data_IF_995271170253
#
_entry.id   IF_995271170253
#
_cell.length_a   1.000
_cell.length_b   1.000
_cell.length_c   1.000
_cell.angle_alpha   90.00
_cell.angle_beta   90.00
_cell.angle_gamma   90.00
#
_symmetry.space_group_name_H-M   'P 1'
#
loop_
_entity.id
_entity.type
_entity.pdbx_description
1 polymer ?
#
# COMPACT_ATOMS: atom_id res chain seq x y z
N UNK A 1 -32.22 -15.57 -10.54
CA UNK A 1 -31.50 -14.83 -9.09
C UNK A 1 -29.44 -14.98 -9.08
N UNK A 2 -28.93 -14.29 -9.97
CA UNK A 2 -27.63 -14.71 -9.88
C UNK A 2 -26.49 -13.52 -9.13
N UNK A 3 -25.91 -13.91 -7.90
CA UNK A 3 -24.92 -12.96 -7.44
C UNK A 3 -23.61 -13.18 -8.36
N UNK A 4 -23.95 -12.40 -9.42
CA UNK A 4 -22.30 -12.04 -9.97
C UNK A 4 -21.21 -11.65 -8.87
N UNK A 5 -20.35 -12.52 -8.49
CA UNK A 5 -19.91 -12.94 -7.31
C UNK A 5 -19.02 -11.60 -7.03
N UNK A 6 -18.72 -11.27 -6.24
CA UNK A 6 -17.48 -10.69 -6.35
C UNK A 6 -16.19 -11.32 -6.54
N UNK A 7 -15.14 -10.89 -7.29
CA UNK A 7 -13.95 -11.96 -7.86
C UNK A 7 -13.26 -12.45 -6.52
N UNK A 8 -13.41 -13.60 -6.30
CA UNK A 8 -12.96 -14.44 -5.31
C UNK A 8 -11.21 -14.67 -5.11
N UNK A 9 -10.80 -14.88 -6.94
CA UNK A 9 -9.44 -14.47 -6.74
C UNK A 9 -9.14 -13.07 -6.49
N UNK A 10 -9.32 -12.19 -6.55
CA UNK A 10 -9.01 -10.88 -6.48
C UNK A 10 -8.92 -10.89 -4.45
N UNK A 11 -9.28 -11.55 -4.05
CA UNK A 11 -9.97 -11.77 -2.71
C UNK A 11 -8.86 -12.14 -2.11
N UNK A 12 -8.34 -13.91 -2.46
CA UNK A 12 -7.32 -14.29 -2.44
C UNK A 12 -5.72 -13.94 -2.20
N UNK A 13 -5.46 -13.54 -3.87
CA UNK A 13 -4.53 -12.54 -4.10
C UNK A 13 -4.14 -11.48 -2.41
N UNK A 14 -5.29 -10.26 -2.85
CA UNK A 14 -5.02 -9.41 -1.35
C UNK A 14 -4.83 -10.32 -0.19
N UNK A 15 -5.31 -11.08 0.46
CA UNK A 15 -4.82 -12.25 1.63
C UNK A 15 -3.75 -12.75 1.45
N UNK A 16 -3.37 -13.03 0.09
CA UNK A 16 -1.69 -13.40 0.27
C UNK A 16 -0.92 -12.54 0.43
N UNK A 17 -1.07 -11.23 0.54
CA UNK A 17 -0.41 -10.09 0.62
C UNK A 17 -0.13 -9.83 2.18
N UNK A 18 -1.13 -10.18 2.40
CA UNK A 18 -1.30 -9.33 3.94
C UNK A 18 -0.62 -10.57 4.51
N UNK A 19 -0.59 -11.80 4.07
CA UNK A 19 0.05 -12.76 4.74
C UNK A 19 2.11 -12.78 4.44
N UNK A 20 1.97 -12.31 3.07
CA UNK A 20 3.37 -11.83 2.69
C UNK A 20 3.85 -10.84 3.66
N UNK A 21 3.17 -9.50 3.87
CA UNK A 21 3.25 -8.97 5.17
C UNK A 21 3.47 -9.05 6.63
N UNK A 22 2.80 -10.37 7.17
CA UNK A 22 2.92 -10.72 8.49
C UNK A 22 4.22 -11.39 8.21
N UNK A 23 4.62 -12.78 7.21
CA UNK A 23 5.82 -13.05 7.28
C UNK A 23 6.96 -12.42 7.35
N UNK A 24 7.03 -11.28 6.45
CA UNK A 24 8.57 -10.47 6.31
C UNK A 24 8.62 -9.89 7.78
N UNK A 25 7.36 -9.64 8.71
CA UNK A 25 7.70 -8.69 10.36
C UNK A 25 7.74 -9.77 11.40
N UNK A 26 7.30 -10.88 10.80
CA UNK A 26 7.47 -11.87 12.04
C UNK A 26 8.48 -13.36 12.25
N UNK A 27 9.04 -13.19 11.00
CA UNK A 27 10.05 -13.96 10.57
C UNK A 27 11.51 -13.70 9.42
N UNK A 28 11.51 -12.28 9.51
CA UNK A 28 12.37 -11.73 9.04
C UNK A 28 14.07 -12.78 9.24
N UNK A 29 14.11 -12.66 7.66
CA UNK A 29 15.64 -13.39 7.48
C UNK A 29 15.15 -15.31 7.31
N UNK A 30 14.51 -15.60 7.78
CA UNK A 30 13.62 -16.99 7.78
C UNK A 30 13.80 -17.55 6.12
N UNK A 31 13.96 -18.92 5.33
CA UNK A 31 13.70 -19.21 4.41
C UNK A 31 12.84 -19.19 3.71
N UNK A 32 11.18 -18.90 5.18
CA UNK A 32 10.13 -18.27 4.38
C UNK A 32 10.06 -17.00 3.65
N UNK A 33 10.85 -16.03 4.34
CA UNK A 33 11.09 -14.74 4.32
C UNK A 33 11.51 -14.83 2.97
N UNK A 34 13.08 -15.27 2.89
CA UNK A 34 13.88 -15.12 1.70
C UNK A 34 12.69 -15.22 0.70
N UNK A 35 12.44 -16.56 0.50
CA UNK A 35 11.79 -17.31 -1.06
C UNK A 35 10.89 -16.32 -1.42
N UNK A 36 9.77 -15.54 -0.43
CA UNK A 36 8.40 -14.88 -0.80
C UNK A 36 8.90 -13.21 -0.97
N UNK A 37 10.07 -13.07 -0.32
CA UNK A 37 10.88 -11.47 -0.98
C UNK A 37 11.72 -11.47 -1.52
N UNK A 38 11.79 -12.31 -2.43
CA UNK A 38 12.62 -12.61 -3.30
C UNK A 38 13.03 -12.23 -4.39
N UNK A 39 11.76 -11.51 -4.74
CA UNK A 39 11.98 -9.97 -5.86
C UNK A 39 11.81 -8.30 -4.84
N UNK A 40 13.00 -7.87 -4.83
CA UNK A 40 13.48 -7.25 -4.03
C UNK A 40 12.04 -5.66 -4.17
N UNK A 41 11.62 -5.81 -5.47
CA UNK A 41 10.83 -4.03 -6.10
C UNK A 41 9.03 -4.83 -5.74
N UNK A 42 8.50 -5.67 -5.70
CA UNK A 42 7.37 -6.47 -5.04
C UNK A 42 7.14 -6.98 -3.83
N UNK A 43 6.48 -6.13 -3.29
CA UNK A 43 6.09 -6.39 -1.92
C UNK A 43 4.68 -6.58 -1.64
N UNK A 44 4.44 -7.08 0.00
CA UNK A 44 2.90 -7.68 -0.01
C UNK A 44 2.18 -6.26 0.39
N UNK A 45 2.51 -5.02 0.43
CA UNK A 45 2.11 -3.59 1.31
C UNK A 45 1.59 -3.53 -0.09
N UNK A 46 2.98 -3.14 -1.64
CA UNK A 46 2.76 -2.74 -2.69
C UNK A 46 1.30 -3.10 -3.11
N UNK A 47 1.60 -4.93 -3.35
CA UNK A 47 0.51 -5.63 -4.22
C UNK A 47 -0.98 -5.34 -3.22
N UNK A 48 -0.99 -5.11 -1.58
CA UNK A 48 -2.51 -4.82 -1.25
C UNK A 48 -3.00 -3.72 -1.74
N UNK A 49 -1.91 -3.10 -1.64
CA UNK A 49 -2.46 -1.43 -1.82
C UNK A 49 -3.08 -1.37 -3.20
N UNK A 50 -2.08 -1.34 -4.34
CA UNK A 50 -2.41 -1.54 -5.62
C UNK A 50 -4.26 -2.25 -6.13
N UNK A 51 -3.99 -3.61 -5.44
CA UNK A 51 -5.30 -4.56 -5.96
C UNK A 51 -6.60 -3.93 -5.12
N UNK A 52 -6.13 -3.47 -4.04
CA UNK A 52 -7.47 -2.37 -3.48
C UNK A 52 -7.43 -1.31 -4.04
N UNK A 53 -7.09 -0.70 -4.26
CA UNK A 53 -7.47 0.72 -5.54
C UNK A 53 -8.38 0.01 -6.94
N UNK A 54 -7.82 -1.15 -7.56
CA UNK A 54 -8.19 -1.63 -8.63
C UNK A 54 -9.55 -2.59 -8.09
N UNK A 55 -9.83 -3.14 -7.24
CA UNK A 55 -11.42 -3.61 -6.79
C UNK A 55 -12.34 -2.39 -6.51
N UNK A 56 -11.47 -1.60 -5.43
CA UNK A 56 -12.37 -0.27 -5.52
C UNK A 56 -13.00 0.67 -6.84
N UNK A 57 -11.86 0.52 -7.83
CA UNK A 57 -12.38 0.82 -9.09
C UNK A 57 -13.56 0.70 -9.73
N UNK A 58 -13.27 -1.24 -9.97
CA UNK A 58 -14.30 -1.91 -10.43
C UNK A 58 -15.63 -2.06 -9.79
N UNK A 59 -15.36 -2.05 -8.45
CA UNK A 59 -16.87 -2.22 -7.02
C UNK A 59 -17.73 -0.68 -7.52
N UNK A 60 -16.99 0.84 -7.44
CA UNK A 60 -17.53 2.02 -7.58
C UNK A 60 -18.28 2.05 -8.85
N UNK A 61 -17.54 1.47 -10.47
CA UNK A 61 -17.71 1.39 -11.47
C UNK A 61 -19.22 0.37 -11.68
N UNK A 62 -19.11 -0.44 -11.37
CA UNK A 62 -20.35 -1.38 -11.18
C UNK A 62 -21.52 -0.86 -10.62
N UNK A 63 -21.54 -0.25 -9.34
CA UNK A 63 -22.19 0.68 -8.16
C UNK A 63 -22.64 1.89 -9.13
N UNK A 64 -21.89 2.37 -9.70
CA UNK A 64 -22.68 3.70 -10.65
C UNK A 64 -23.24 3.24 -11.67
N UNK A 65 -23.05 2.11 -12.55
CA UNK A 65 -23.77 1.73 -13.69
C UNK A 65 -25.25 0.93 -13.43
N UNK A 66 -25.12 0.22 -11.91
CA UNK A 66 -26.51 -0.58 -11.29
C UNK A 66 -27.76 0.57 -10.94
N UNK A 67 -26.91 1.24 -10.16
CA UNK A 67 -27.83 2.18 -9.19
C UNK A 67 -27.93 3.47 -9.25
N UNK A 68 -26.75 4.59 -10.35
CA UNK A 68 -26.44 5.35 -10.74
C UNK A 68 -25.54 6.43 -9.91
N UNK A 69 -25.17 5.36 -8.87
CA UNK A 69 -24.20 6.40 -7.74
C UNK A 69 -23.05 5.45 -7.38
N UNK A 70 -21.79 6.57 -7.12
CA UNK A 70 -20.73 6.03 -6.19
C UNK A 70 -21.44 5.91 -4.92
N UNK A 71 -21.22 4.74 -4.15
CA UNK A 71 -21.56 4.35 -2.74
C UNK A 71 -20.27 5.40 -2.04
N UNK A 72 -20.54 6.55 -1.95
CA UNK A 72 -19.21 7.07 -0.83
C UNK A 72 -19.16 7.21 0.07
N UNK A 73 -20.42 6.88 0.62
CA UNK A 73 -20.44 6.65 2.38
C UNK A 73 -20.01 5.12 2.47
N UNK A 74 -20.13 4.11 1.77
CA UNK A 74 -19.68 2.74 2.33
C UNK A 74 -18.05 2.84 2.17
N UNK A 75 -17.02 3.98 1.38
CA UNK A 75 -15.90 4.40 1.73
C UNK A 75 -15.66 4.32 2.43
N UNK A 76 -16.09 5.48 2.76
CA UNK A 76 -15.94 6.66 4.48
C UNK A 76 -16.20 5.58 5.65
N UNK A 77 -17.38 4.39 5.78
CA UNK A 77 -17.58 3.84 6.90
C UNK A 77 -16.32 2.89 7.20
N UNK A 78 -15.60 2.22 5.89
CA UNK A 78 -14.92 1.00 5.83
C UNK A 78 -13.22 2.26 6.35
N UNK A 79 -13.34 3.58 6.02
CA UNK A 79 -12.16 4.21 6.42
C UNK A 79 -12.17 4.79 8.25
N UNK A 80 -13.53 4.61 8.49
CA UNK A 80 -13.99 4.69 9.88
C UNK A 80 -13.63 3.35 10.91
N UNK A 81 -14.25 2.07 10.37
CA UNK A 81 -13.80 0.82 10.81
C UNK A 81 -12.08 0.77 11.04
N UNK A 82 -11.75 1.72 9.82
CA UNK A 82 -10.09 1.10 9.84
C UNK A 82 -9.71 1.95 10.83
N UNK A 83 -9.86 3.35 11.12
CA UNK A 83 -9.55 4.39 11.93
C UNK A 83 -9.51 3.78 13.32
N UNK A 84 -10.97 3.23 13.68
CA UNK A 84 -11.21 3.32 14.72
C UNK A 84 -10.52 1.58 15.33
N UNK A 85 -10.19 0.81 14.38
CA UNK A 85 -9.44 -0.41 14.52
C UNK A 85 -8.09 -0.38 14.88
N UNK A 86 -7.31 0.85 14.40
CA UNK A 86 -5.71 1.21 14.34
C UNK A 86 -5.76 2.03 16.03
N UNK A 87 -6.96 3.60 15.76
CA UNK A 87 -6.49 3.96 17.22
C UNK A 87 -6.91 2.63 18.49
N UNK A 88 -7.43 2.06 18.46
CA UNK A 88 -7.91 1.17 19.55
C UNK A 88 -6.69 -0.06 19.76
N UNK A 89 -6.13 -0.28 18.54
CA UNK A 89 -5.02 -1.26 18.60
C UNK A 89 -3.76 -0.29 19.29
N UNK A 90 -3.66 0.73 18.57
CA UNK A 90 -2.22 1.56 19.00
C UNK A 90 -2.63 2.19 20.70
N UNK A 91 -3.57 2.49 21.03
CA UNK A 91 -4.24 2.55 22.52
C UNK A 91 -3.77 1.15 23.67
N UNK A 92 -4.13 0.20 22.51
CA UNK A 92 -4.11 -1.20 23.45
C UNK A 92 -2.35 -1.29 23.85
N UNK A 93 -1.86 -1.12 22.65
CA UNK A 93 -0.67 -1.09 22.60
C UNK A 93 0.68 0.01 23.44
N UNK A 94 -0.41 1.29 23.85
CA UNK A 94 0.35 2.00 24.51
C UNK A 94 0.44 1.45 26.05
N UNK A 95 -1.01 0.81 26.63
CA UNK A 95 -1.65 0.10 27.87
C UNK A 95 -0.37 -1.11 27.96
N UNK A 96 0.13 -1.88 27.16
CA UNK A 96 1.07 -3.06 26.82
C UNK A 96 2.29 -2.65 27.13
N UNK A 97 2.52 -1.98 26.51
CA UNK A 97 3.75 -1.52 26.35
C UNK A 97 4.91 -0.39 27.73
N UNK A 98 3.65 -0.19 28.49
CA UNK A 98 3.91 0.45 30.12
C UNK A 98 4.22 -0.90 30.52
N UNK A 99 3.95 -1.87 30.56
CA UNK A 99 4.07 -3.16 31.39
C UNK A 99 5.30 -4.28 30.95
N UNK A 100 5.04 -4.15 29.11
CA UNK A 100 6.46 -4.70 28.52
C UNK A 100 7.50 -4.13 28.91
N UNK A 101 8.31 -5.48 29.06
CA UNK A 101 9.83 -5.50 28.76
C UNK A 101 10.33 -4.21 28.08
N UNK A 102 11.21 -3.48 28.00
CA UNK A 102 11.82 -2.01 26.74
C UNK A 102 12.34 -3.18 25.42
N UNK A 103 12.45 -4.06 25.49
CA UNK A 103 12.57 -5.15 23.88
C UNK A 103 11.59 -4.89 22.88
N UNK A 104 10.35 -4.83 23.97
CA UNK A 104 9.03 -5.63 23.03
C UNK A 104 9.03 -4.28 21.79
N UNK A 105 9.54 -3.36 21.07
CA UNK A 105 9.29 -2.38 20.12
C UNK A 105 7.89 -1.58 20.47
N UNK A 106 7.28 -1.49 21.23
CA UNK A 106 5.83 -1.21 21.85
C UNK A 106 5.98 0.22 22.32
N UNK A 107 5.02 0.85 21.53
CA UNK A 107 4.68 2.38 22.18
C UNK A 107 4.57 3.04 22.92
N UNK A 108 5.53 4.03 24.09
CA UNK A 108 4.78 4.19 25.19
C UNK A 108 4.50 5.46 25.70
N UNK A 109 4.04 5.73 26.48
CA UNK A 109 3.68 6.95 26.63
C UNK A 109 4.35 7.72 27.23
N UNK A 110 5.37 7.37 28.03
CA UNK A 110 6.77 8.48 28.45
C UNK A 110 7.34 8.71 26.95
N UNK A 111 7.65 7.90 26.06
CA UNK A 111 8.04 8.62 24.89
C UNK A 111 7.77 9.78 24.03
N UNK A 112 6.35 10.26 24.26
CA UNK A 112 5.50 10.95 23.41
C UNK A 112 5.40 11.70 24.40
N UNK A 113 5.71 12.91 25.62
CA UNK A 113 5.25 13.76 26.31
C UNK A 113 3.94 13.34 27.12
N UNK A 114 3.60 12.22 27.24
CA UNK A 114 2.17 11.43 28.74
C UNK A 114 1.57 10.22 27.60
N UNK A 115 0.33 10.14 28.30
CA UNK A 115 -0.85 9.94 27.60
C UNK A 115 -1.93 10.52 26.51
N UNK A 116 -1.88 11.66 27.10
CA UNK A 116 -2.42 12.41 26.17
C UNK A 116 -2.45 12.53 25.27
N UNK A 117 -0.59 13.58 24.96
CA UNK A 117 -0.31 13.69 23.72
C UNK A 117 0.16 11.89 22.68
N UNK A 118 -0.04 11.00 23.71
CA UNK A 118 0.23 9.73 22.85
C UNK A 118 -1.26 9.26 22.39
N UNK A 119 -2.37 9.46 23.08
CA UNK A 119 -3.75 9.40 22.82
C UNK A 119 -3.54 10.34 21.29
N UNK A 120 -3.80 11.61 21.25
CA UNK A 120 -3.70 12.74 20.34
C UNK A 120 -2.69 12.05 19.01
N UNK A 121 -1.68 11.93 19.41
CA UNK A 121 -0.86 11.19 18.07
C UNK A 121 -1.88 10.28 17.09
N UNK A 122 -2.14 9.22 18.23
CA UNK A 122 -2.93 7.70 17.69
C UNK A 122 -4.14 8.73 17.03
N UNK A 123 -4.72 9.30 17.26
CA UNK A 123 -5.86 9.77 16.63
C UNK A 123 -5.79 10.48 15.34
N UNK A 124 -4.49 11.34 15.68
CA UNK A 124 -4.22 12.40 14.14
C UNK A 124 -3.37 11.29 13.10
N UNK A 125 -3.32 9.66 13.43
CA UNK A 125 -2.67 9.01 12.67
C UNK A 125 -0.80 9.26 12.79
N UNK A 126 -0.68 9.76 13.84
CA UNK A 126 1.04 10.48 13.84
C UNK A 126 1.65 9.52 15.03
N UNK A 127 1.25 8.50 15.40
CA UNK A 127 1.64 8.00 16.52
C UNK A 127 2.80 6.54 15.66
N UNK A 128 3.67 6.62 15.80
CA UNK A 128 4.49 5.80 15.02
C UNK A 128 4.61 3.99 16.32
N UNK A 129 4.38 2.73 14.76
CA UNK A 129 3.80 1.87 15.47
C UNK A 129 4.68 0.91 14.08
N UNK A 130 5.50 -0.02 14.58
CA UNK A 130 6.17 -0.73 13.37
C UNK A 130 5.49 -1.51 12.46
N UNK A 131 4.23 -2.36 13.02
CA UNK A 131 3.66 -2.86 12.70
C UNK A 131 2.18 -2.75 12.16
N UNK A 132 1.74 -1.64 12.37
CA UNK A 132 0.60 -0.38 12.37
C UNK A 132 0.69 0.40 11.02
N UNK A 133 1.70 1.00 11.21
CA UNK A 133 2.20 2.22 10.11
C UNK A 133 1.15 1.89 8.56
N UNK A 134 1.26 0.40 8.07
CA UNK A 134 0.06 0.90 6.73
C UNK A 134 -0.86 1.18 7.10
N UNK A 135 -1.58 1.30 7.88
CA UNK A 135 -3.17 1.41 8.38
C UNK A 135 -3.71 2.74 8.26
N UNK A 136 -2.62 3.65 9.04
CA UNK A 136 -2.82 5.21 9.03
C UNK A 136 -2.88 5.68 7.56
N UNK A 137 -2.02 5.28 6.35
CA UNK A 137 -1.55 5.71 5.14
C UNK A 137 -2.89 5.35 4.18
N UNK A 138 -3.84 3.90 4.85
CA UNK A 138 -4.61 3.11 3.94
C UNK A 138 -5.75 4.12 4.46
N UNK A 139 -5.98 4.53 5.52
CA UNK A 139 -7.13 5.59 6.08
C UNK A 139 -7.05 6.81 4.96
N UNK A 140 -6.23 7.36 4.89
CA UNK A 140 -6.56 8.46 4.22
C UNK A 140 -5.95 8.29 2.74
N UNK A 141 -6.02 6.92 1.94
CA UNK A 141 -6.03 6.37 0.48
C UNK A 141 -7.55 6.19 0.35
N UNK A 142 -8.67 5.65 1.07
CA UNK A 142 -9.66 5.15 0.87
C UNK A 142 -10.73 6.62 1.13
N UNK A 143 -10.44 7.77 2.10
CA UNK A 143 -10.86 8.47 2.28
C UNK A 143 -11.06 9.99 0.91
N UNK A 144 -9.57 9.74 0.37
CA UNK A 144 -8.64 10.72 -0.75
C UNK A 144 -9.67 10.07 -2.10
N UNK A 145 -9.93 8.18 -1.89
CA UNK A 145 -10.60 7.97 -3.10
C UNK A 145 -11.88 8.21 -3.35
N UNK A 146 -12.60 8.58 -2.33
CA UNK A 146 -14.13 9.96 -2.73
C UNK A 146 -14.21 10.69 -3.56
N UNK A 147 -13.32 11.30 -3.41
CA UNK A 147 -12.56 12.77 -4.79
C UNK A 147 -12.15 12.06 -5.83
N UNK A 148 -11.40 10.67 -5.89
CA UNK A 148 -11.07 10.54 -7.29
C UNK A 148 -12.46 9.97 -7.65
N UNK A 149 -13.12 9.41 -7.11
CA UNK A 149 -14.15 8.35 -7.82
C UNK A 149 -15.56 9.94 -8.04
N UNK A 150 -15.35 10.99 -7.65
CA UNK A 150 -16.45 11.75 -7.82
C UNK A 150 -15.35 12.66 -8.83
N UNK A 151 -14.27 12.51 -9.22
CA UNK A 151 -13.85 13.37 -10.33
C UNK A 151 -14.11 12.26 -11.66
N UNK A 152 -13.96 11.11 -11.27
CA UNK A 152 -14.13 9.55 -12.36
C UNK A 152 -15.69 9.87 -12.87
N UNK A 153 -16.33 10.10 -11.83
CA UNK A 153 -17.89 10.15 -12.55
C UNK A 153 -18.35 11.05 -13.24
N UNK A 154 -17.22 12.25 -13.10
CA UNK A 154 -17.37 13.41 -13.67
C UNK A 154 -16.92 13.44 -15.19
N UNK A 155 -16.41 12.25 -15.49
CA UNK A 155 -15.33 12.41 -16.59
C UNK A 155 -13.67 12.58 -16.61
N UNK A 156 -13.78 13.13 -15.51
CA UNK A 156 -12.52 14.26 -15.27
C UNK A 156 -11.24 13.58 -14.96
N UNK A 157 -11.01 12.30 -16.03
CA UNK A 157 -9.85 11.12 -15.64
C UNK A 157 -8.55 12.24 -15.88
N UNK A 158 -8.35 13.01 -16.88
CA UNK A 158 -6.77 13.72 -16.96
C UNK A 158 -6.28 14.65 -15.77
N UNK A 159 -7.72 15.11 -14.72
CA UNK A 159 -7.25 15.92 -14.12
C UNK A 159 -7.06 15.20 -12.72
N UNK A 160 -7.86 13.96 -12.78
CA UNK A 160 -7.81 13.05 -11.33
C UNK A 160 -5.80 12.26 -11.86
N UNK A 161 -5.45 12.21 -13.03
CA UNK A 161 -4.17 11.62 -13.14
C UNK A 161 -3.01 12.77 -12.82
N UNK A 162 -3.59 14.09 -13.71
CA UNK A 162 -2.91 15.58 -12.95
C UNK A 162 -2.68 15.63 -11.64
N UNK A 163 -3.16 15.51 -11.20
CA UNK A 163 -3.54 15.86 -9.49
C UNK A 163 -2.73 14.61 -8.58
N UNK A 164 -2.85 12.79 -9.20
CA UNK A 164 -1.90 12.05 -8.61
C UNK A 164 -0.18 12.26 -8.75
N UNK A 165 0.00 12.77 -10.63
CA UNK A 165 0.90 13.07 -10.38
C UNK A 165 1.67 14.27 -9.40
N UNK A 166 1.09 14.94 -9.70
CA UNK A 166 1.35 16.34 -8.63
C UNK A 166 1.64 15.95 -7.15
N UNK A 167 0.83 15.45 -6.43
CA UNK A 167 1.04 14.82 -5.16
C UNK A 167 2.06 13.71 -5.27
N UNK A 168 2.06 12.91 -6.17
CA UNK A 168 3.26 12.18 -6.17
C UNK A 168 4.99 13.03 -6.25
N UNK A 169 4.88 13.77 -7.17
CA UNK A 169 5.95 14.62 -7.39
C UNK A 169 6.12 15.60 -5.63
N UNK A 170 5.55 15.71 -5.37
CA UNK A 170 5.70 16.65 -4.00
C UNK A 170 5.90 15.76 -2.93
N UNK A 171 5.67 14.26 -3.12
CA UNK A 171 5.61 13.55 -1.91
C UNK A 171 7.38 13.35 -1.72
N UNK A 172 7.64 12.94 -3.47
CA UNK A 172 9.25 13.16 -3.59
C UNK A 172 9.94 14.35 -3.29
N UNK A 173 9.54 15.21 -3.31
CA UNK A 173 10.17 15.91 -3.49
C UNK A 173 10.53 17.11 -2.00
N UNK A 174 9.34 16.71 -1.24
CA UNK A 174 9.22 17.32 -0.03
C UNK A 174 8.42 16.17 0.82
N UNK A 175 8.83 15.02 1.26
CA UNK A 175 8.77 13.79 1.86
C UNK A 175 7.90 14.04 3.10
N UNK A 176 8.57 14.89 4.10
CA UNK A 176 7.57 15.41 5.35
C UNK A 176 6.28 15.95 5.18
N UNK A 177 5.99 16.46 4.02
CA UNK A 177 4.77 16.62 4.09
C UNK A 177 3.85 15.69 4.06
N UNK A 178 3.88 14.56 3.43
CA UNK A 178 3.09 13.18 3.20
C UNK A 178 3.68 12.25 3.39
N UNK A 179 4.44 11.77 4.43
CA UNK A 179 4.58 10.64 5.28
C UNK A 179 3.45 10.42 6.66
N UNK A 180 3.14 10.00 6.97
CA UNK A 180 2.19 8.97 8.15
C UNK A 180 3.10 7.97 8.70
N UNK A 181 3.41 8.02 9.94
CA UNK A 181 3.50 9.36 10.59
C UNK A 181 4.90 10.56 10.97
N UNK A 182 4.72 11.68 10.79
CA UNK A 182 5.99 12.58 10.10
C UNK A 182 6.80 12.20 11.32
N UNK A 183 6.43 11.46 12.95
CA UNK A 183 7.13 12.15 14.28
C UNK A 183 7.95 10.71 13.90
N UNK A 184 8.77 10.63 12.84
CA UNK A 184 10.41 10.53 13.21
C UNK A 184 11.24 10.19 11.75
N UNK A 185 12.37 10.39 11.94
CA UNK A 185 13.47 9.77 10.98
C UNK A 185 13.70 8.69 10.67
N UNK A 186 13.04 7.67 11.36
CA UNK A 186 13.22 6.04 11.46
C UNK A 186 12.12 5.32 10.89
N UNK A 187 12.27 4.70 9.45
CA UNK A 187 12.02 3.78 8.61
C UNK A 187 10.36 3.20 8.68
N UNK A 188 9.75 3.63 9.73
CA UNK A 188 7.87 3.18 10.13
C UNK A 188 7.00 4.05 9.59
N UNK A 189 7.67 4.91 8.75
CA UNK A 189 6.30 5.80 7.98
C UNK A 189 6.26 5.53 6.42
N UNK A 190 5.12 5.06 6.15
CA UNK A 190 4.98 5.26 4.86
C UNK A 190 4.14 7.12 4.21
N UNK A 191 4.94 7.06 3.14
CA UNK A 191 4.61 8.17 2.28
C UNK A 191 3.24 8.51 1.84
N UNK A 192 2.22 8.50 2.25
CA UNK A 192 0.91 8.21 1.50
C UNK A 192 0.68 9.52 0.04
N UNK A 193 1.32 10.32 0.31
CA UNK A 193 1.54 11.03 -1.17
C UNK A 193 2.00 10.33 -2.31
N UNK A 194 3.23 9.70 -2.02
CA UNK A 194 3.74 8.61 -2.72
C UNK A 194 2.67 7.27 -2.95
N UNK A 195 2.14 6.74 -1.69
CA UNK A 195 1.51 5.89 -2.26
C UNK A 195 0.32 5.54 -2.94
N UNK A 196 -0.24 7.13 -2.70
CA UNK A 196 -1.87 7.09 -3.83
C UNK A 196 -1.43 6.64 -5.27
N UNK A 197 -0.56 7.15 -5.54
CA UNK A 197 0.05 7.09 -6.99
C UNK A 197 -0.56 5.64 -7.60
N UNK A 198 0.40 4.52 -7.24
CA UNK A 198 0.04 3.02 -7.63
C UNK A 198 -1.19 2.48 -7.25
N UNK A 199 -2.35 3.60 -5.94
CA UNK A 199 -3.27 3.34 -5.52
C UNK A 199 -4.33 3.93 -7.00
N UNK A 200 -3.94 4.78 -7.15
CA UNK A 200 -5.23 5.82 -8.12
C UNK A 200 -4.66 5.06 -9.20
N UNK A 201 -4.07 4.71 -9.63
CA UNK A 201 -3.48 4.00 -11.42
C UNK A 201 -4.37 2.89 -11.37
N UNK A 202 -4.10 2.03 -10.11
CA UNK A 202 -5.35 0.42 -10.40
C UNK A 202 -6.66 1.27 -10.19
N UNK A 203 -6.97 2.30 -9.35
CA UNK A 203 -7.78 2.39 -9.10
C UNK A 203 -8.90 3.37 -10.67
N UNK A 204 -7.81 3.85 -11.44
CA UNK A 204 -8.35 4.38 -13.03
C UNK A 204 -8.42 3.21 -13.87
N UNK A 205 -7.97 2.35 -13.45
CA UNK A 205 -7.76 1.20 -14.60
C UNK A 205 -8.70 0.11 -14.26
N UNK A 206 -9.22 -0.18 -13.04
CA UNK A 206 -10.49 -0.72 -12.52
C UNK A 206 -11.88 -0.24 -12.54
N UNK A 207 -11.87 1.42 -12.76
CA UNK A 207 -12.90 1.71 -13.48
C UNK A 207 -13.28 1.92 -14.57
N UNK A 208 -11.99 1.64 -15.68
CA UNK A 208 -12.09 1.38 -16.90
C UNK A 208 -11.93 -0.13 -17.12
N UNK A 209 -11.83 -1.24 -16.46
CA UNK A 209 -12.03 -2.43 -16.64
C UNK A 209 -12.55 -3.24 -17.72
N UNK A 210 -13.74 -2.89 -17.70
CA UNK A 210 -14.65 -3.32 -18.75
C UNK A 210 -14.71 -2.33 -20.13
N UNK A 211 -14.31 -1.29 -20.06
CA UNK A 211 -14.33 -0.01 -21.31
C UNK A 211 -13.07 0.05 -22.25
N UNK A 212 -12.13 -0.56 -21.51
CA UNK A 212 -10.83 -0.90 -22.15
C UNK A 212 -10.31 -2.10 -22.47
N UNK A 213 -11.31 -3.30 -22.20
CA UNK A 213 -11.28 -4.52 -22.55
C UNK A 213 -10.15 -5.39 -21.75
N UNK A 214 -10.00 -4.86 -20.70
CA UNK A 214 -8.07 -5.43 -20.17
C UNK A 214 -8.77 -6.40 -19.92
N UNK A 215 -9.81 -7.33 -19.55
CA UNK A 215 -9.85 -8.77 -19.57
C UNK A 215 -9.46 -9.13 -20.77
N UNK A 216 -9.39 -9.23 -21.90
CA UNK A 216 -9.45 -9.62 -23.01
C UNK A 216 -7.97 -9.12 -23.46
N UNK A 217 -7.19 -8.60 -23.04
CA UNK A 217 -5.93 -8.21 -23.28
C UNK A 217 -4.87 -8.95 -22.33
N UNK A 218 -5.27 -8.78 -20.94
CA UNK A 218 -4.33 -8.71 -19.53
C UNK A 218 -4.61 -10.32 -19.35
N UNK A 219 -5.46 -11.12 -19.58
CA UNK A 219 -5.90 -11.88 -19.11
C UNK A 219 -5.61 -13.19 -19.94
N UNK A 220 -4.82 -13.35 -21.33
CA UNK A 220 -4.31 -13.72 -22.13
C UNK A 220 -3.41 -15.06 -21.76
N UNK A 221 -3.35 -16.23 -22.38
CA UNK A 221 -2.39 -17.67 -21.80
C UNK A 221 -0.92 -16.94 -21.66
N UNK A 222 -0.51 -16.14 -23.08
CA UNK A 222 0.62 -15.67 -23.68
C UNK A 222 0.78 -14.39 -22.15
N UNK A 223 0.15 -13.47 -22.21
CA UNK A 223 0.34 -12.33 -20.90
C UNK A 223 0.56 -12.66 -19.92
N UNK A 224 0.10 -14.31 -19.65
CA UNK A 224 -0.04 -14.84 -18.23
C UNK A 224 1.40 -15.26 -18.18
N UNK A 225 2.10 -15.80 -18.93
CA UNK A 225 2.95 -16.61 -19.03
C UNK A 225 4.31 -15.82 -19.50
N UNK A 226 4.33 -14.93 -20.29
CA UNK A 226 5.36 -13.54 -20.24
C UNK A 226 5.17 -12.83 -18.52
N UNK A 227 3.87 -12.66 -18.07
CA UNK A 227 4.25 -12.09 -16.21
C UNK A 227 4.57 -13.23 -15.61
N UNK A 228 4.75 -14.50 -15.75
CA UNK A 228 5.40 -15.46 -14.94
C UNK A 228 6.53 -16.00 -15.16
N UNK A 229 6.76 -16.01 -16.69
CA UNK A 229 8.14 -15.92 -16.91
C UNK A 229 9.28 -15.00 -16.87
N UNK A 230 8.56 -13.58 -17.09
CA UNK A 230 9.21 -12.38 -16.34
C UNK A 230 9.60 -12.36 -14.92
N UNK A 231 8.40 -12.54 -13.97
CA UNK A 231 8.70 -12.47 -12.56
C UNK A 231 9.76 -13.90 -11.90
N UNK A 232 9.93 -14.84 -12.52
CA UNK A 232 10.66 -16.20 -12.63
C UNK A 232 11.58 -15.72 -12.67
N UNK A 233 12.34 -15.22 -14.13
CA UNK A 233 13.48 -14.70 -13.98
C UNK A 233 13.99 -13.62 -13.50
N UNK A 234 13.20 -12.28 -13.36
CA UNK A 234 13.84 -11.59 -12.26
C UNK A 234 13.96 -12.59 -10.72
N UNK A 235 13.48 -13.01 -10.44
CA UNK A 235 13.83 -13.65 -9.18
C UNK A 235 14.91 -14.44 -8.75
N UNK A 236 15.17 -15.30 -9.94
CA UNK A 236 16.12 -16.16 -10.25
C UNK A 236 17.37 -15.52 -10.10
N UNK A 237 17.27 -14.37 -11.46
CA UNK A 237 18.34 -13.11 -11.01
C UNK A 237 18.63 -12.29 -9.80
N UNK A 238 17.89 -12.31 -9.04
CA UNK A 238 17.79 -11.63 -8.24
C UNK A 238 18.78 -12.22 -6.61
N UNK A 239 17.58 -13.80 -6.74
CA UNK A 239 18.61 -14.73 -6.11
C UNK A 239 20.38 -15.63 -6.32
N UNK A 240 20.64 -15.13 -7.66
CA UNK A 240 22.06 -15.04 -7.86
C UNK A 240 22.71 -14.20 -7.97
N UNK A 241 22.73 -13.00 -7.95
CA UNK A 241 23.33 -11.62 -7.44
C UNK A 241 23.17 -12.11 -6.07
N UNK A 242 22.10 -12.08 -5.12
CA UNK A 242 22.32 -12.17 -3.62
C UNK A 242 23.76 -13.27 -3.35
N UNK A 243 23.48 -14.30 -3.59
CA UNK A 243 24.27 -15.65 -3.23
C UNK A 243 25.78 -15.92 -3.66
N UNK A 244 26.11 -14.80 -5.30
CA UNK A 244 27.28 -14.56 -5.64
C UNK A 244 28.12 -13.85 -4.82
N UNK A 245 27.19 -12.43 -3.71
CA UNK A 245 27.40 -11.64 -3.43
C UNK A 245 28.30 -10.67 -4.42
N UNK A 246 27.74 -10.59 -5.41
CA UNK A 246 28.11 -9.26 -6.33
C UNK A 246 27.28 -8.52 -6.07
N UNK A 247 27.17 -7.59 -4.64
CA UNK A 247 26.20 -6.58 -4.88
C UNK A 247 26.81 -5.40 -6.18
N UNK A 248 25.99 -4.90 -6.37
CA UNK A 248 26.40 -3.23 -6.85
C UNK A 248 27.29 -2.48 -6.39
N UNK A 249 28.05 -1.89 -6.99
CA UNK A 249 28.93 -1.22 -6.44
C UNK A 249 28.50 -0.24 -5.11
N UNK A 250 28.51 0.56 -4.33
CA UNK A 250 28.32 1.50 -3.74
C UNK A 250 27.39 2.79 -4.32
N UNK A 251 27.72 2.96 -5.06
CA UNK A 251 26.93 3.98 -6.33
C UNK A 251 25.77 3.42 -6.91
N UNK A 252 26.14 2.07 -7.04
CA UNK A 252 24.98 1.45 -7.65
C UNK A 252 23.68 1.05 -6.44
N UNK A 253 24.31 0.45 -5.48
CA UNK A 253 23.86 0.66 -4.00
C UNK A 253 23.05 1.84 -3.53
N UNK A 254 23.40 3.13 -3.58
CA UNK A 254 22.78 4.12 -3.16
C UNK A 254 21.66 4.29 -4.37
N UNK A 255 21.82 4.02 -5.58
CA UNK A 255 21.10 4.39 -6.87
C UNK A 255 19.72 3.86 -6.68
N UNK A 256 20.33 1.76 -5.99
CA UNK A 256 19.01 1.33 -6.29
C UNK A 256 18.54 1.58 -4.58
N UNK A 257 18.50 2.26 -3.84
CA UNK A 257 18.36 2.41 -2.64
C UNK A 257 16.56 3.43 -2.51
N UNK A 258 17.29 4.36 -3.69
CA UNK A 258 17.07 5.76 -3.89
C UNK A 258 15.38 5.30 -4.80
N UNK A 259 15.92 4.23 -5.98
CA UNK A 259 14.98 4.29 -7.04
C UNK A 259 13.97 2.73 -6.43
N UNK A 260 14.41 2.07 -5.56
CA UNK A 260 13.49 1.41 -5.04
C UNK A 260 12.94 1.22 -3.57
N UNK A 261 13.06 2.13 -3.32
CA UNK A 261 12.46 2.95 -2.19
C UNK A 261 11.19 2.98 -1.43
N UNK A 262 11.09 2.20 -0.18
CA UNK A 262 9.53 1.11 -0.39
C UNK A 262 8.88 2.29 0.35
N UNK A 263 9.22 2.92 1.22
CA UNK A 263 8.68 4.02 1.94
C UNK A 263 7.63 5.52 1.18
N UNK A 264 8.55 5.75 0.21
CA UNK A 264 8.45 7.06 -0.94
C UNK A 264 8.08 6.12 -2.09
N UNK A 265 8.16 4.75 -2.06
CA UNK A 265 7.81 4.25 -3.61
C UNK A 265 8.47 5.09 -4.66
N UNK A 266 9.65 4.55 -4.78
CA UNK A 266 10.78 5.39 -5.52
C UNK A 266 10.33 4.61 -7.27
N UNK A 267 10.57 5.89 -8.27
CA UNK A 267 10.21 5.14 -9.52
C UNK A 267 10.50 4.10 -10.42
N UNK A 268 11.17 3.30 -9.35
CA UNK A 268 12.04 1.65 -10.23
C UNK A 268 10.70 0.88 -10.01
N UNK A 269 9.96 0.89 -9.02
CA UNK A 269 9.22 0.14 -8.61
C UNK A 269 7.63 0.19 -9.25
N UNK A 270 7.36 1.60 -9.86
CA UNK A 270 6.07 1.75 -10.67
C UNK A 270 6.42 1.45 -12.04
N UNK A 271 7.95 0.57 -12.92
CA UNK A 271 8.31 0.52 -13.94
C UNK A 271 8.79 -0.70 -13.86
N UNK A 272 8.93 -1.36 -12.87
CA UNK A 272 9.48 -3.10 -12.87
C UNK A 272 8.76 -3.73 -12.00
#
# INVERSE_FOLDING_TARGET
MDYRKRDRALDVVRGICIISMVIRHMSYGSFLDTGIHAPFWIDGAFGFVFLSGLVLGMMERRALQTTGQVRYRKLIDRAELLFLINFGLLALALIVGQNAAPAADLPRASSFDGWWSSLWLAATLQLPARHLDILPMYVVLLVASTGAFALLRRGKLAALAALSCGVYLLALQWPSLTVLPALQESQAGFNWGAWQFPFVIAAIVGWNWEQWRLRDTLLTKAALYISAGTFVTLSILAQLLGRFNLPPGAPMRAWASDWFDKYNIGPGRLIF
#
